data_IF_482988312417
#
_entry.id   IF_482988312417
#
_cell.length_a   1.000
_cell.length_b   1.000
_cell.length_c   1.000
_cell.angle_alpha   90.00
_cell.angle_beta   90.00
_cell.angle_gamma   90.00
#
_symmetry.space_group_name_H-M   'P 1'
#
loop_
_entity.id
_entity.type
_entity.pdbx_description
1 polymer ?
#
# COMPACT_ATOMS: atom_id res chain seq x y z
N UNK A 1 25.13 6.61 12.94
CA UNK A 1 24.08 5.58 13.19
C UNK A 1 24.56 4.13 13.65
N UNK A 2 24.29 3.89 15.00
CA UNK A 2 25.00 2.70 15.47
C UNK A 2 23.88 1.07 14.89
N UNK A 3 24.10 -0.01 14.94
CA UNK A 3 23.76 -0.87 14.15
C UNK A 3 21.83 -1.21 15.51
N UNK A 4 22.37 -0.92 16.67
CA UNK A 4 21.29 -1.39 17.23
C UNK A 4 20.40 -0.26 17.56
N UNK A 5 20.45 0.82 16.60
CA UNK A 5 19.31 2.13 16.20
C UNK A 5 18.62 1.25 14.76
N UNK A 6 19.72 0.52 13.86
CA UNK A 6 18.94 0.30 12.57
C UNK A 6 18.31 -1.35 13.26
N UNK A 7 18.00 -1.76 14.68
CA UNK A 7 17.49 -2.97 15.01
C UNK A 7 16.41 -2.47 15.83
N UNK A 8 16.16 -1.81 15.86
CA UNK A 8 14.93 -1.06 16.22
C UNK A 8 14.30 -0.37 15.05
N UNK A 9 12.98 -1.41 14.79
CA UNK A 9 12.38 -1.17 13.52
C UNK A 9 11.15 -0.76 14.03
N UNK A 10 11.04 0.99 13.30
CA UNK A 10 10.06 2.27 13.94
C UNK A 10 8.45 1.24 13.52
N UNK A 11 7.71 1.43 14.13
CA UNK A 11 6.04 1.07 13.78
C UNK A 11 5.48 2.28 13.27
N UNK A 12 4.24 1.58 12.26
CA UNK A 12 3.45 2.38 11.83
C UNK A 12 3.35 3.75 11.87
N UNK A 13 2.89 4.75 11.34
CA UNK A 13 2.51 6.02 12.13
C UNK A 13 3.76 6.63 13.12
N UNK A 14 4.80 6.27 13.40
CA UNK A 14 5.77 7.00 14.46
C UNK A 14 6.58 7.87 13.52
N UNK A 15 7.51 8.17 14.39
CA UNK A 15 8.13 9.57 13.47
C UNK A 15 9.73 8.97 12.91
N UNK A 16 9.86 7.24 12.98
CA UNK A 16 10.66 6.93 12.26
C UNK A 16 10.15 6.16 10.91
N UNK A 17 9.00 6.09 11.04
CA UNK A 17 8.15 4.66 9.88
C UNK A 17 8.86 5.10 8.31
N UNK A 18 8.36 6.71 8.19
CA UNK A 18 8.94 6.89 6.62
C UNK A 18 10.30 6.90 6.23
N UNK A 19 11.42 6.97 6.85
CA UNK A 19 12.39 6.78 7.16
C UNK A 19 13.13 5.25 6.63
N UNK A 20 12.19 4.72 7.04
CA UNK A 20 12.51 2.91 6.54
C UNK A 20 13.04 2.65 4.54
N UNK A 21 12.34 3.28 4.24
CA UNK A 21 12.48 2.82 2.89
C UNK A 21 14.01 3.58 2.53
N UNK A 22 14.63 4.55 3.25
CA UNK A 22 15.99 4.82 2.95
C UNK A 22 16.73 3.55 2.93
N UNK A 23 16.19 2.20 3.49
CA UNK A 23 17.02 1.37 3.75
C UNK A 23 17.11 -0.09 3.09
N UNK A 24 15.84 0.24 2.12
CA UNK A 24 15.75 -0.60 0.84
C UNK A 24 16.04 -1.31 0.20
N UNK A 25 17.47 -0.38 -0.24
CA UNK A 25 17.80 -1.04 -1.75
C UNK A 25 19.66 -0.30 -1.31
N UNK A 26 19.90 0.03 0.05
CA UNK A 26 20.86 0.65 0.52
C UNK A 26 22.07 -0.41 0.49
N UNK A 27 23.18 -0.45 -0.49
CA UNK A 27 24.23 -1.26 -0.87
C UNK A 27 25.37 -1.08 0.30
N UNK A 28 25.52 -2.76 1.12
CA UNK A 28 26.30 -2.86 2.16
C UNK A 28 27.58 -3.38 1.84
N UNK A 29 28.42 -2.30 1.36
CA UNK A 29 29.69 -2.37 1.27
C UNK A 29 30.78 -3.20 2.06
N UNK A 30 30.37 -3.00 3.47
CA UNK A 30 31.33 -3.52 3.87
C UNK A 30 30.77 -4.01 5.73
N UNK A 31 30.45 -5.40 6.10
CA UNK A 31 29.90 -5.65 7.09
C UNK A 31 30.76 -6.38 8.21
N UNK A 32 31.17 -6.49 9.49
CA UNK A 32 31.70 -6.87 10.39
C UNK A 32 31.14 -7.56 11.60
N UNK A 33 29.76 -7.49 11.37
CA UNK A 33 28.37 -8.03 11.84
C UNK A 33 28.25 -9.23 12.45
N UNK A 34 29.22 -10.24 11.48
CA UNK A 34 28.50 -11.48 10.85
C UNK A 34 26.94 -11.42 10.52
N UNK A 35 26.66 -10.47 9.31
CA UNK A 35 25.06 -10.23 8.71
C UNK A 35 24.22 -9.80 9.87
N UNK A 36 24.25 -9.26 10.69
CA UNK A 36 23.62 -8.26 12.36
C UNK A 36 23.11 -7.36 11.19
N UNK A 37 23.94 -6.60 10.57
CA UNK A 37 23.87 -5.04 9.79
C UNK A 37 23.13 -5.44 8.45
N UNK A 38 23.13 -6.88 7.35
CA UNK A 38 22.24 -7.04 6.77
C UNK A 38 20.53 -7.72 6.98
N UNK A 39 20.75 -8.12 8.42
CA UNK A 39 19.64 -8.26 8.78
C UNK A 39 18.64 -7.27 8.96
N UNK A 40 19.12 -6.33 9.64
CA UNK A 40 18.41 -5.12 10.10
C UNK A 40 18.03 -4.55 9.43
N UNK A 41 18.91 -4.01 8.08
CA UNK A 41 18.46 -3.37 7.14
C UNK A 41 17.42 -4.29 6.30
N UNK A 42 17.68 -5.08 6.40
CA UNK A 42 16.28 -6.13 5.93
C UNK A 42 15.12 -6.16 6.61
N UNK A 43 15.11 -5.89 7.64
CA UNK A 43 13.53 -5.84 8.49
C UNK A 43 13.48 -4.49 8.35
N UNK A 44 13.97 -3.29 8.12
CA UNK A 44 13.60 -1.85 8.09
C UNK A 44 13.26 -1.73 6.86
N UNK A 45 13.73 -2.16 5.75
CA UNK A 45 12.75 -2.24 4.10
C UNK A 45 11.86 -3.01 4.09
N UNK A 46 11.53 -4.20 5.02
CA UNK A 46 10.08 -5.41 4.84
C UNK A 46 9.13 -5.06 5.98
N UNK A 47 7.74 -5.70 5.16
CA UNK A 47 6.82 -5.66 6.38
C UNK A 47 6.67 -6.83 6.67
N UNK A 48 6.46 -7.18 8.02
CA UNK A 48 5.72 -8.28 8.04
C UNK A 48 4.13 -8.39 8.12
N UNK A 49 4.14 -9.66 8.34
CA UNK A 49 2.46 -10.15 8.26
C UNK A 49 1.53 -9.67 9.43
N UNK A 50 2.34 -9.35 10.65
CA UNK A 50 1.80 -8.78 11.48
C UNK A 50 2.06 -6.86 11.47
N UNK A 51 2.77 -6.52 11.27
CA UNK A 51 2.62 -4.92 10.76
C UNK A 51 1.90 -4.81 9.44
N UNK A 52 1.60 -6.03 8.60
CA UNK A 52 0.64 -5.50 7.57
C UNK A 52 -0.81 -5.34 8.16
N UNK A 53 -1.17 -6.32 9.80
CA UNK A 53 -2.33 -6.32 9.73
C UNK A 53 -2.32 -4.60 10.64
N UNK A 54 -1.49 -4.35 11.17
CA UNK A 54 -1.45 -3.22 12.12
C UNK A 54 -2.08 -2.08 11.16
N UNK A 55 -0.96 -2.15 9.94
CA UNK A 55 -1.42 -0.80 9.03
C UNK A 55 -2.69 -0.83 8.48
N UNK A 56 -3.27 -1.97 7.62
CA UNK A 56 -4.28 -2.64 7.00
C UNK A 56 -5.20 -1.57 7.63
N UNK A 57 -5.29 -2.43 9.05
CA UNK A 57 -6.43 -2.94 10.01
C UNK A 57 -6.68 -2.05 10.98
N UNK A 58 -5.36 -2.00 11.60
CA UNK A 58 -5.62 -0.91 13.23
C UNK A 58 -5.51 0.58 12.56
N UNK A 59 -4.57 0.78 11.88
CA UNK A 59 -4.29 2.10 11.08
C UNK A 59 -5.27 2.43 10.08
N UNK A 60 -6.43 1.57 9.99
CA UNK A 60 -7.42 1.94 8.99
C UNK A 60 -6.90 2.42 7.37
N UNK A 61 -5.81 1.81 6.81
CA UNK A 61 -5.36 2.12 5.70
C UNK A 61 -6.31 1.22 4.28
N UNK A 62 -6.70 0.17 4.66
CA UNK A 62 -7.73 -0.55 3.94
C UNK A 62 -9.25 0.26 4.10
N UNK A 63 -9.20 0.48 4.99
CA UNK A 63 -11.02 1.00 4.74
C UNK A 63 -10.95 2.21 4.68
N UNK A 64 -9.75 2.95 5.05
CA UNK A 64 -9.79 4.58 4.53
C UNK A 64 -9.59 4.65 3.39
N UNK A 65 -8.70 3.56 2.71
CA UNK A 65 -8.80 3.89 0.80
C UNK A 65 -10.36 3.43 0.47
N UNK A 66 -10.87 2.44 1.20
CA UNK A 66 -12.10 1.62 0.35
C UNK A 66 -13.19 3.17 0.53
N UNK A 67 -13.37 3.86 1.53
CA UNK A 67 -13.80 5.28 1.97
C UNK A 67 -13.47 6.04 0.64
N UNK A 68 -12.63 6.72 0.26
CA UNK A 68 -12.34 7.59 -0.70
C UNK A 68 -12.86 7.10 -1.54
N UNK A 69 -12.34 5.81 -2.03
CA UNK A 69 -12.68 5.13 -3.87
C UNK A 69 -14.24 4.92 -3.59
N UNK A 70 -14.81 4.44 -3.00
CA UNK A 70 -16.44 4.59 -2.73
C UNK A 70 -16.55 5.80 -3.18
N UNK A 71 -16.50 6.58 -2.07
CA UNK A 71 -16.52 8.52 -2.36
C UNK A 71 -16.43 8.85 -3.53
N UNK A 72 -15.47 8.61 -4.24
CA UNK A 72 -15.31 9.26 -5.83
C UNK A 72 -16.69 8.39 -7.03
N UNK A 73 -16.00 6.93 -6.93
CA UNK A 73 -17.24 6.18 -7.80
C UNK A 73 -18.68 6.92 -7.44
N UNK A 74 -19.45 7.50 -6.23
CA UNK A 74 -20.61 7.33 -6.03
C UNK A 74 -20.58 9.33 -6.01
N UNK A 75 -19.64 10.03 -6.49
CA UNK A 75 -19.86 11.47 -6.62
C UNK A 75 -19.60 11.19 -8.43
N UNK A 76 -18.89 10.64 -9.27
CA UNK A 76 -19.10 10.20 -10.60
C UNK A 76 -20.54 9.74 -10.54
N UNK A 77 -21.47 8.79 -10.12
CA UNK A 77 -22.55 8.57 -10.33
C UNK A 77 -23.94 9.70 -9.86
N UNK A 78 -23.51 10.64 -9.19
CA UNK A 78 -24.25 11.46 -8.22
C UNK A 78 -24.16 12.85 -9.54
N UNK A 79 -22.89 12.82 -10.21
CA UNK A 79 -22.39 13.90 -11.51
C UNK A 79 -21.76 15.00 -11.26
N UNK A 80 -20.85 14.32 -10.08
CA UNK A 80 -20.03 15.57 -9.06
C UNK A 80 -19.01 15.45 -9.59
N UNK A 81 -18.03 16.14 -10.34
CA UNK A 81 -16.38 16.11 -10.94
C UNK A 81 -15.71 16.69 -10.25
N UNK A 82 -15.78 17.57 -9.73
CA UNK A 82 -14.39 18.05 -8.95
C UNK A 82 -14.68 17.24 -7.59
N UNK A 83 -16.11 16.96 -6.82
CA UNK A 83 -15.82 16.08 -5.66
C UNK A 83 -15.31 14.79 -5.99
N UNK A 84 -15.71 14.45 -7.35
CA UNK A 84 -14.87 12.51 -7.55
C UNK A 84 -13.61 12.83 -7.66
N UNK A 85 -12.95 14.06 -8.37
CA UNK A 85 -11.16 14.23 -8.47
C UNK A 85 -10.79 14.50 -7.04
N UNK A 86 -11.47 15.29 -6.08
CA UNK A 86 -11.00 15.38 -5.18
C UNK A 86 -10.56 14.26 -4.35
N UNK A 87 -11.78 13.12 -3.78
CA UNK A 87 -11.72 11.81 -3.23
C UNK A 87 -10.65 11.23 -4.09
N UNK A 88 -10.35 11.37 -4.95
CA UNK A 88 -9.15 10.31 -5.45
C UNK A 88 -8.46 10.86 -5.37
N UNK A 89 -7.99 11.57 -5.19
CA UNK A 89 -6.57 12.39 -5.06
C UNK A 89 -6.28 12.42 -3.52
N UNK A 90 -7.15 12.61 -3.02
CA UNK A 90 -7.29 12.42 -1.37
C UNK A 90 -6.65 10.62 -1.00
N UNK A 91 -7.32 9.72 -1.59
CA UNK A 91 -7.30 8.29 -1.53
C UNK A 91 -5.61 7.83 -2.34
N UNK A 92 -4.92 8.85 -2.94
CA UNK A 92 -3.54 8.35 -3.31
C UNK A 92 -2.70 7.87 -2.12
N UNK A 93 -2.34 8.49 -0.82
CA UNK A 93 -1.54 8.23 -0.01
C UNK A 93 -2.00 6.76 0.90
N UNK A 94 -3.67 6.66 0.93
CA UNK A 94 -4.41 5.05 1.39
C UNK A 94 -4.04 3.96 0.57
N UNK A 95 -3.81 4.02 -0.61
CA UNK A 95 -4.23 3.32 -1.87
C UNK A 95 -2.05 3.22 -1.93
N UNK A 96 -1.38 3.79 -1.57
CA UNK A 96 -0.22 3.36 -1.58
C UNK A 96 0.57 2.38 -0.37
N UNK A 97 0.44 2.93 0.65
CA UNK A 97 0.51 2.36 1.99
C UNK A 97 -0.33 1.08 2.02
N UNK A 98 -2.06 0.76 1.02
CA UNK A 98 -2.11 -0.92 1.10
C UNK A 98 -1.27 -1.38 0.03
N UNK A 99 -0.86 -1.30 -1.34
CA UNK A 99 -0.54 -1.72 -2.35
C UNK A 99 1.02 -2.30 -1.61
N UNK A 100 2.09 -1.51 -1.52
CA UNK A 100 2.79 -2.00 -0.65
C UNK A 100 3.49 -2.66 0.54
N UNK A 101 2.51 -2.68 1.66
CA UNK A 101 2.17 -3.73 2.71
C UNK A 101 1.40 -4.69 1.93
N UNK A 102 0.82 -4.70 1.27
CA UNK A 102 0.18 -6.25 0.84
C UNK A 102 1.55 -6.78 -0.17
N UNK A 103 2.47 -6.25 -0.67
CA UNK A 103 3.96 -7.09 -0.85
C UNK A 103 4.68 -6.61 -0.30
N UNK A 104 4.33 -7.15 1.02
CA UNK A 104 5.70 -6.61 2.32
C UNK A 104 6.81 -5.90 2.20
N UNK A 105 6.12 -4.68 1.54
CA UNK A 105 7.25 -3.64 1.42
C UNK A 105 7.25 -2.61 1.87
N UNK A 106 7.77 -1.73 2.26
CA UNK A 106 7.74 -0.04 2.74
C UNK A 106 7.56 0.53 1.14
N UNK A 107 6.40 1.27 2.18
CA UNK A 107 6.09 2.47 0.46
C UNK A 107 7.40 3.41 0.49
N UNK A 108 7.39 4.03 -0.99
CA UNK A 108 8.72 4.71 -1.68
C UNK A 108 7.85 6.01 -1.46
N UNK A 109 9.60 6.89 -1.20
CA UNK A 109 8.87 8.56 -1.25
C UNK A 109 8.33 8.91 -2.82
N UNK A 110 7.42 9.43 -2.62
CA UNK A 110 6.56 9.57 -4.64
C UNK A 110 7.59 9.90 -5.31
N UNK A 111 8.34 10.98 -5.36
CA UNK A 111 9.88 11.09 -6.08
C UNK A 111 10.33 9.85 -6.57
N UNK A 112 11.01 8.77 -6.26
CA UNK A 112 11.51 7.58 -6.47
C UNK A 112 10.05 6.92 -6.41
N UNK A 113 9.09 6.87 -6.71
CA UNK A 113 7.81 5.80 -7.01
C UNK A 113 8.04 5.06 -8.01
N UNK A 114 8.13 5.72 -8.94
CA UNK A 114 8.46 5.34 -10.73
C UNK A 114 9.59 4.25 -11.00
N UNK A 115 10.87 5.09 -10.20
CA UNK A 115 11.97 4.31 -10.00
C UNK A 115 11.99 2.89 -9.55
N UNK A 116 11.22 2.78 -8.21
CA UNK A 116 10.75 1.40 -7.96
C UNK A 116 10.14 0.65 -8.45
N UNK A 117 8.68 1.01 -9.11
CA UNK A 117 8.39 0.33 -9.73
C UNK A 117 8.96 -0.86 -10.97
N UNK A 118 10.03 0.33 -11.62
CA UNK A 118 10.86 -0.08 -12.57
C UNK A 118 12.23 -1.24 -12.66
N UNK A 119 12.72 -0.57 -11.61
CA UNK A 119 13.80 -1.16 -11.18
C UNK A 119 13.68 -2.65 -10.06
N UNK A 120 12.54 -2.22 -9.46
CA UNK A 120 12.30 -3.77 -8.40
C UNK A 120 10.05 -3.98 -8.42
N UNK A 121 9.92 -4.54 -9.22
CA UNK A 121 8.62 -4.43 -9.50
C UNK A 121 8.11 -5.62 -8.90
N UNK A 122 6.70 -5.12 -7.89
CA UNK A 122 5.94 -5.57 -7.39
C UNK A 122 5.09 -6.69 -7.74
N UNK A 123 5.35 -8.32 -7.25
CA UNK A 123 4.93 -9.42 -8.26
C UNK A 123 3.41 -9.01 -8.47
N UNK A 124 2.06 -8.18 -7.90
CA UNK A 124 0.93 -7.98 -8.44
C UNK A 124 0.48 -7.02 -9.10
N UNK A 125 1.85 -5.66 -8.96
CA UNK A 125 1.79 -4.63 -9.67
C UNK A 125 2.60 -4.47 -10.79
N UNK A 126 2.76 -5.30 -11.82
CA UNK A 126 3.17 -4.24 -13.13
C UNK A 126 3.80 -2.74 -13.08
N UNK A 127 5.06 -2.65 -13.24
CA UNK A 127 5.67 -1.09 -13.12
C UNK A 127 4.67 -0.43 -14.10
N UNK A 128 4.35 -0.71 -15.72
CA UNK A 128 4.19 0.44 -16.06
C UNK A 128 2.47 0.74 -16.27
N UNK A 129 1.96 -0.51 -16.20
CA UNK A 129 0.34 -0.93 -16.14
C UNK A 129 0.22 -0.06 -14.65
N UNK A 130 0.74 -0.92 -13.18
CA UNK A 130 0.55 0.13 -12.15
C UNK A 130 1.01 2.12 -12.19
N UNK A 131 1.67 2.29 -12.70
CA UNK A 131 1.88 3.86 -12.88
C UNK A 131 0.51 4.73 -14.04
N UNK A 132 0.64 4.00 -15.05
CA UNK A 132 -0.98 4.48 -15.43
C UNK A 132 -2.35 4.40 -15.09
N UNK A 133 -1.93 3.27 -14.09
CA UNK A 133 -3.36 3.45 -13.26
C UNK A 133 -3.30 3.62 -12.30
N UNK A 134 -2.66 4.27 -11.39
CA UNK A 134 -2.14 5.22 -10.44
C UNK A 134 -2.63 6.73 -11.20
N UNK A 135 -2.30 6.91 -12.47
CA UNK A 135 -2.39 8.45 -12.79
C UNK A 135 -4.10 8.79 -12.96
N UNK A 136 -4.64 7.30 -13.71
CA UNK A 136 -5.69 7.71 -14.19
C UNK A 136 -6.50 7.39 -12.98
N UNK A 137 -6.27 6.93 -11.83
CA UNK A 137 -6.87 7.16 -10.33
C UNK A 137 -6.73 8.34 -9.76
N UNK A 138 -5.58 9.08 -9.74
CA UNK A 138 -5.16 10.21 -9.31
C UNK A 138 -6.12 11.63 -10.33
N UNK A 139 -6.62 11.06 -11.46
CA UNK A 139 -7.25 11.94 -12.29
C UNK A 139 -8.96 11.67 -12.03
N UNK A 140 -9.12 11.19 -11.00
CA UNK A 140 -11.07 10.68 -11.15
C UNK A 140 -11.05 9.78 -12.10
N UNK A 141 -10.25 9.02 -12.66
CA UNK A 141 -11.31 8.22 -13.88
C UNK A 141 -11.80 6.57 -12.88
N UNK A 142 -13.38 6.48 -12.72
CA UNK A 142 -13.98 5.40 -12.22
C UNK A 142 -13.82 4.57 -12.77
N UNK A 143 -13.49 3.98 -13.55
CA UNK A 143 -12.73 2.68 -14.57
C UNK A 143 -11.45 2.34 -13.67
N UNK A 144 -10.39 2.97 -13.67
CA UNK A 144 -9.61 3.06 -13.08
C UNK A 144 -9.46 2.50 -11.66
N UNK A 145 -10.33 3.70 -10.63
CA UNK A 145 -10.58 3.23 -9.40
C UNK A 145 -11.01 1.83 -9.25
N UNK A 146 -11.99 1.35 -10.43
CA UNK A 146 -12.84 0.33 -9.78
C UNK A 146 -11.69 -0.89 -10.73
N UNK A 147 -10.47 -0.46 -11.62
CA UNK A 147 -9.49 -2.12 -12.02
C UNK A 147 -8.63 -2.38 -10.84
N UNK A 148 -8.39 -0.81 -10.23
CA UNK A 148 -7.64 -0.78 -8.73
C UNK A 148 -8.30 -1.68 -7.77
N UNK A 149 -9.68 -1.33 -7.69
CA UNK A 149 -10.18 -2.26 -6.39
C UNK A 149 -9.80 -3.97 -6.78
N UNK A 150 -10.02 -4.38 -8.26
CA UNK A 150 -10.47 -5.65 -8.33
C UNK A 150 -8.95 -6.48 -8.03
N UNK A 151 -7.94 -5.40 -8.79
CA UNK A 151 -6.32 -6.00 -7.82
C UNK A 151 -6.00 -5.90 -6.47
N UNK A 152 -6.37 -4.78 -5.65
CA UNK A 152 -6.66 -5.05 -4.09
C UNK A 152 -6.98 -5.98 -3.55
N UNK A 153 -8.32 -6.18 -3.97
CA UNK A 153 -9.25 -7.41 -3.51
C UNK A 153 -8.79 -8.63 -3.64
N UNK A 154 -8.15 -8.56 -4.87
CA UNK A 154 -7.19 -10.19 -5.17
C UNK A 154 -6.10 -10.36 -4.34
N UNK A 155 -5.46 -9.20 -3.86
CA UNK A 155 -3.90 -9.19 -3.35
C UNK A 155 -5.22 -9.54 -1.66
N UNK A 156 -5.94 -9.21 -1.42
CA UNK A 156 -6.22 -8.97 -0.16
C UNK A 156 -6.94 -10.67 0.33
N UNK A 157 -7.04 -11.28 -0.68
CA UNK A 157 -7.34 -12.48 -0.67
C UNK A 157 -5.92 -13.43 -0.58
N UNK A 158 -5.12 -13.20 -1.62
CA UNK A 158 -3.86 -13.94 -1.64
C UNK A 158 -3.32 -14.06 0.29
N UNK A 159 -3.43 -12.51 1.10
CA UNK A 159 -2.89 -12.17 1.93
C UNK A 159 -3.90 -13.14 2.98
N UNK A 160 -5.16 -13.35 2.95
CA UNK A 160 -5.28 -13.97 3.76
C UNK A 160 -5.72 -15.58 3.58
N UNK A 161 -5.35 -16.22 2.49
CA UNK A 161 -5.23 -17.19 2.29
C UNK A 161 -3.83 -17.82 2.96
N UNK A 162 -3.22 -17.36 3.17
CA UNK A 162 -0.88 -16.86 3.95
C UNK A 162 -1.92 -17.32 5.24
N UNK A 163 -3.35 -17.46 5.71
CA UNK A 163 -3.44 -17.01 6.99
C UNK A 163 -4.37 -18.13 7.97
N UNK A 164 -4.11 -18.39 9.28
CA UNK A 164 -5.58 -19.23 9.94
C UNK A 164 -6.29 -18.83 10.03
N UNK A 165 -6.24 -17.22 9.81
CA UNK A 165 -8.02 -16.73 10.03
C UNK A 165 -7.71 -15.31 9.00
N UNK A 166 -9.24 -15.50 8.02
CA UNK A 166 -9.35 -14.11 7.39
C UNK A 166 -9.09 -12.68 8.12
N UNK A 167 -8.48 -11.89 7.76
CA UNK A 167 -9.09 -10.27 8.24
C UNK A 167 -9.58 -9.40 7.37
N UNK A 168 -8.46 -9.32 5.89
CA UNK A 168 -8.96 -8.40 4.79
C UNK A 168 -10.44 -8.38 4.18
N UNK A 169 -10.42 -9.96 3.73
CA UNK A 169 -11.87 -9.94 2.80
C UNK A 169 -13.23 -9.93 3.83
N UNK A 170 -13.09 -10.11 5.02
CA UNK A 170 -14.20 -9.75 5.94
C UNK A 170 -14.50 -8.07 6.28
N UNK A 171 -13.10 -7.84 5.97
CA UNK A 171 -13.57 -5.95 6.37
C UNK A 171 -14.14 -5.51 4.86
N UNK A 172 -13.38 -6.18 3.94
CA UNK A 172 -13.97 -5.35 2.57
C UNK A 172 -15.47 -6.09 2.71
N UNK A 173 -16.20 -6.60 2.66
CA UNK A 173 -17.14 -7.48 2.98
C UNK A 173 -18.19 -6.82 3.44
N UNK A 174 -18.00 -5.97 4.72
CA UNK A 174 -18.46 -5.65 6.07
C UNK A 174 -18.91 -4.08 5.03
N UNK A 175 -18.44 -3.92 3.62
CA UNK A 175 -19.49 -2.55 2.96
C UNK A 175 -20.46 -3.29 2.35
N UNK A 176 -20.89 -4.48 2.41
CA UNK A 176 -21.99 -4.88 1.75
C UNK A 176 -22.77 -4.37 0.52
N UNK A 177 -23.84 -3.75 0.38
CA UNK A 177 -24.62 -2.82 -0.46
C UNK A 177 -23.49 -1.74 -1.33
N UNK A 178 -22.78 -0.81 -0.37
CA UNK A 178 -21.97 0.36 -0.59
C UNK A 178 -20.54 -0.35 -2.03
N UNK A 179 -20.35 -1.91 -1.70
CA UNK A 179 -19.10 -2.17 -2.09
C UNK A 179 -19.89 -2.61 -3.88
N UNK A 180 -20.97 -3.14 -4.52
CA UNK A 180 -21.25 -3.13 -5.47
C UNK A 180 -20.68 -1.72 -6.09
N UNK A 181 -20.83 -0.62 -5.52
CA UNK A 181 -19.96 0.85 -6.64
C UNK A 181 -18.89 0.83 -6.97
N UNK A 182 -18.10 -0.38 -6.12
CA UNK A 182 -16.23 -0.29 -6.67
C UNK A 182 -16.36 -1.61 -7.37
N UNK A 183 -17.29 -2.78 -7.72
CA UNK A 183 -17.50 -3.86 -8.28
C UNK A 183 -18.10 -4.06 -9.73
N UNK A 184 -18.70 -2.69 -10.07
CA UNK A 184 -19.76 -2.99 -11.25
C UNK A 184 -18.69 -2.51 -12.38
#
# INVERSE_FOLDING_TARGET
MAISELEQVPPFGTHGWWFRWSFAWAPIIFDRSAGRLASALRRQATVTADEAESILVEHDRLDGWLNYAYRACKNDRDGRLLERRLDAAESMPWLLDVIFTLEGRVRPYHKYLPWELHQHPLARWPAQESLGLLTDTLDGDPAAIRATFARVETACAAFDGARPKPILIPLIESWAEELQLLRR
#
